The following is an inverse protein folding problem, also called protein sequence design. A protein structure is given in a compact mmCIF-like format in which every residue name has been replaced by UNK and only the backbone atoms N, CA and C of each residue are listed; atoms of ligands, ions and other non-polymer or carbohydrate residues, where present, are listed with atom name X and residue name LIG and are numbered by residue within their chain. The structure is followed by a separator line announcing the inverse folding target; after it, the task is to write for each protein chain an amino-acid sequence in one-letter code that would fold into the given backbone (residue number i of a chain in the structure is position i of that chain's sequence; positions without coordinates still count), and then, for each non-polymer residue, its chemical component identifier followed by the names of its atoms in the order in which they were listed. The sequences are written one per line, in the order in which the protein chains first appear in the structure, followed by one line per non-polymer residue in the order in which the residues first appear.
data_IF_783491151768
#
_entry.id   IF_783491151768
#
_cell.length_a   1.000
_cell.length_b   1.000
_cell.length_c   1.000
_cell.angle_alpha   90.00
_cell.angle_beta   90.00
_cell.angle_gamma   90.00
#
_symmetry.space_group_name_H-M   'P 1'
#
loop_
_entity.id
_entity.type
_entity.pdbx_description
1 polymer ?
#
# COMPACT_ATOMS: atom_id res chain seq x y z
N UNK A 1 1.40 22.73 -1.25
CA UNK A 1 1.31 21.87 -1.92
C UNK A 1 2.22 20.48 -2.32
N UNK A 2 2.95 20.75 -3.73
CA UNK A 2 3.71 19.75 -3.54
C UNK A 2 5.13 19.25 -3.33
N UNK A 3 5.52 20.69 -1.70
CA UNK A 3 6.42 20.81 -1.44
C UNK A 3 6.58 19.84 -0.11
N UNK A 4 5.16 20.11 0.71
CA UNK A 4 4.96 19.60 2.06
C UNK A 4 4.83 18.14 1.40
N UNK A 5 4.32 17.64 0.68
CA UNK A 5 4.32 16.19 -0.24
C UNK A 5 5.84 15.74 -0.41
N UNK A 6 6.69 16.35 -0.76
CA UNK A 6 7.63 16.23 -0.93
C UNK A 6 8.93 15.94 0.80
N UNK A 7 8.49 16.79 0.82
CA UNK A 7 8.79 16.95 2.58
C UNK A 7 8.73 15.66 3.19
N UNK A 8 7.39 15.50 3.18
CA UNK A 8 7.08 14.53 4.04
C UNK A 8 7.07 13.17 3.36
N UNK A 9 7.64 12.26 2.06
CA UNK A 9 8.16 11.85 1.33
C UNK A 9 10.01 11.63 1.77
N UNK A 10 10.52 12.68 2.21
CA UNK A 10 11.60 12.82 2.58
C UNK A 10 12.13 12.36 4.17
N UNK A 11 10.66 12.61 5.20
CA UNK A 11 11.10 12.23 6.20
C UNK A 11 10.38 10.68 6.34
N UNK A 12 10.35 10.20 5.36
CA UNK A 12 9.55 8.71 5.49
C UNK A 12 10.83 7.88 4.91
N UNK A 13 12.07 8.49 4.45
CA UNK A 13 12.80 7.74 3.92
C UNK A 13 13.96 7.23 5.06
N UNK A 14 15.25 6.27 4.85
CA UNK A 14 16.15 6.20 5.78
C UNK A 14 17.38 7.34 5.53
N UNK A 15 17.94 7.67 6.29
CA UNK A 15 18.05 7.35 7.41
C UNK A 15 17.40 8.03 8.58
N UNK A 16 16.06 8.57 8.33
CA UNK A 16 15.19 9.41 9.28
C UNK A 16 13.90 8.90 9.96
N UNK A 17 12.84 7.95 8.91
CA UNK A 17 12.09 7.42 8.84
C UNK A 17 11.33 7.89 10.06
N UNK A 18 11.04 9.51 10.45
CA UNK A 18 10.32 10.37 10.98
C UNK A 18 8.90 10.37 10.57
N UNK A 19 8.19 9.62 11.14
CA UNK A 19 6.41 9.42 10.66
C UNK A 19 6.03 9.89 11.58
N UNK A 20 6.43 11.09 12.15
CA UNK A 20 5.82 11.95 13.02
C UNK A 20 5.87 13.55 12.39
N UNK A 21 6.83 13.76 11.92
CA UNK A 21 7.14 15.06 10.88
C UNK A 21 6.63 14.61 9.31
N UNK A 22 6.41 13.28 9.09
CA UNK A 22 5.28 13.43 8.08
C UNK A 22 4.20 13.36 8.12
N UNK A 23 3.58 12.60 9.28
CA UNK A 23 2.09 13.66 9.46
C UNK A 23 2.08 14.90 9.38
N UNK A 24 3.22 15.86 10.36
CA UNK A 24 2.74 16.92 10.58
C UNK A 24 2.82 17.58 9.32
N UNK A 25 3.36 17.26 8.43
CA UNK A 25 3.73 17.89 6.71
C UNK A 25 2.00 17.64 5.84
N UNK A 26 1.91 16.28 6.48
CA UNK A 26 0.18 15.93 5.46
C UNK A 26 -0.76 16.67 6.00
N UNK A 27 -0.68 17.02 7.74
CA UNK A 27 -1.63 18.42 8.11
C UNK A 27 -1.42 19.70 7.16
N UNK A 28 -0.56 20.18 7.13
CA UNK A 28 -0.16 21.47 6.49
C UNK A 28 -1.00 21.23 5.35
N UNK A 29 -0.76 20.17 4.59
CA UNK A 29 -1.49 19.80 2.82
C UNK A 29 -2.88 20.45 3.51
N UNK A 30 -3.42 19.17 4.05
CA UNK A 30 -4.97 19.02 4.59
C UNK A 30 -5.56 20.42 5.00
N UNK A 31 -4.90 21.86 5.28
CA UNK A 31 -5.57 23.13 5.73
C UNK A 31 -5.22 23.73 4.40
N UNK A 32 -4.60 23.86 3.30
CA UNK A 32 -4.71 23.93 2.08
C UNK A 32 -5.90 23.35 1.54
N UNK A 33 -5.84 21.90 1.54
CA UNK A 33 -6.49 21.10 0.81
C UNK A 33 -7.10 19.70 1.47
N UNK A 34 -8.47 20.14 1.76
CA UNK A 34 -8.75 19.22 2.98
C UNK A 34 -9.05 17.38 2.44
N UNK A 35 -9.33 17.53 1.25
CA UNK A 35 -9.46 16.02 0.62
C UNK A 35 -8.74 15.43 -0.79
N UNK A 36 -7.66 15.81 -0.49
CA UNK A 36 -5.96 15.42 -1.15
C UNK A 36 -6.02 14.73 -0.78
N UNK A 37 -6.16 13.30 -2.37
CA UNK A 37 -6.75 11.94 -2.52
C UNK A 37 -4.95 11.72 -2.03
N UNK A 38 -3.91 11.80 -2.55
CA UNK A 38 -2.62 11.51 -2.94
C UNK A 38 -2.52 11.04 -1.59
N UNK A 39 -2.72 12.71 -0.73
CA UNK A 39 -2.04 12.73 0.68
C UNK A 39 -2.82 11.73 1.91
N UNK A 40 -4.39 11.24 1.44
CA UNK A 40 -5.00 10.45 2.20
C UNK A 40 -4.52 8.94 1.80
N UNK A 41 -4.06 8.70 0.65
CA UNK A 41 -3.32 7.48 0.46
C UNK A 41 -2.28 7.05 1.58
N UNK A 42 -1.16 8.18 1.27
CA UNK A 42 -0.04 8.22 2.18
C UNK A 42 -0.34 8.32 3.90
N UNK A 43 -1.08 9.15 3.99
CA UNK A 43 -1.40 9.11 5.55
C UNK A 43 -2.13 7.75 5.89
N UNK A 44 -2.85 7.15 5.17
CA UNK A 44 -3.01 5.70 5.78
C UNK A 44 -2.08 4.61 5.34
N UNK A 45 -0.93 5.03 4.79
CA UNK A 45 0.10 4.01 4.34
C UNK A 45 1.24 3.77 5.65
N UNK A 46 1.28 5.53 5.87
CA UNK A 46 2.20 5.78 7.35
C UNK A 46 1.74 4.84 8.43
N UNK A 47 0.23 5.04 8.81
CA UNK A 47 -0.56 4.72 9.90
C UNK A 47 -1.00 3.45 10.16
N UNK A 48 -0.52 2.30 8.58
CA UNK A 48 -0.42 1.25 8.86
C UNK A 48 1.06 0.67 8.75
N UNK A 49 2.19 1.64 8.88
CA UNK A 49 3.51 1.21 8.94
C UNK A 49 3.97 1.60 10.12
N UNK A 50 3.55 2.63 11.09
CA UNK A 50 3.99 3.27 12.33
C UNK A 50 2.68 3.11 13.34
N UNK A 51 1.68 2.95 13.18
CA UNK A 51 0.47 2.82 13.76
C UNK A 51 -0.73 1.94 13.90
N UNK A 52 -1.65 2.00 13.52
CA UNK A 52 -2.98 1.58 12.81
C UNK A 52 -3.96 2.49 12.60
N UNK A 53 -4.28 2.36 11.12
CA UNK A 53 -5.35 2.90 10.61
C UNK A 53 -6.60 2.78 11.09
N UNK A 54 -6.80 4.40 11.27
CA UNK A 54 -8.11 4.40 12.88
C UNK A 54 -9.31 4.85 12.08
N UNK A 55 -10.35 4.53 12.63
CA UNK A 55 -11.68 4.45 12.34
C UNK A 55 -12.07 5.71 11.33
N UNK A 56 -11.61 6.71 12.07
CA UNK A 56 -11.89 7.90 10.78
C UNK A 56 -11.02 7.93 9.88
N UNK A 57 -9.72 7.65 9.86
CA UNK A 57 -9.26 7.72 8.38
C UNK A 57 -9.75 6.57 7.34
N UNK A 58 -10.39 5.48 8.11
CA UNK A 58 -10.81 4.35 6.93
C UNK A 58 -12.18 4.49 6.56
N UNK A 59 -12.89 5.38 7.47
CA UNK A 59 -14.10 6.09 6.93
C UNK A 59 -13.61 7.11 5.81
N UNK A 60 -12.97 8.34 6.13
CA UNK A 60 -12.76 9.20 4.91
C UNK A 60 -12.16 8.35 3.58
N UNK A 61 -11.52 7.30 3.81
CA UNK A 61 -11.03 6.44 2.55
C UNK A 61 -12.46 5.63 1.76
N UNK A 62 -13.34 5.56 2.62
CA UNK A 62 -14.52 4.60 1.86
C UNK A 62 -15.45 5.71 1.72
N UNK A 63 -15.15 7.06 2.18
CA UNK A 63 -16.27 8.05 1.60
C UNK A 63 -15.88 9.02 -0.12
N UNK A 64 -14.16 8.76 0.05
CA UNK A 64 -13.32 9.56 -1.02
C UNK A 64 -13.74 9.26 -2.41
N UNK A 65 -14.18 10.11 -3.36
CA UNK A 65 -14.72 9.89 -4.85
C UNK A 65 -13.35 9.95 -5.59
N UNK A 66 -13.00 8.67 -6.71
CA UNK A 66 -12.15 8.98 -7.07
C UNK A 66 -12.43 8.23 -8.85
N UNK A 67 -12.39 8.99 -9.86
CA UNK A 67 -12.52 8.82 -11.21
C UNK A 67 -11.32 7.78 -11.82
N UNK A 68 -10.19 7.00 -10.82
CA UNK A 68 -9.22 6.53 -11.40
C UNK A 68 -9.35 5.22 -10.67
N UNK A 69 -9.43 4.05 -11.85
CA UNK A 69 -9.56 2.64 -11.43
C UNK A 69 -8.04 2.49 -10.15
N UNK A 70 -6.91 2.94 -10.35
CA UNK A 70 -5.54 2.46 -10.18
C UNK A 70 -6.11 2.93 -8.47
N UNK A 71 -6.60 4.56 -8.60
CA UNK A 71 -5.89 4.89 -6.89
C UNK A 71 -7.15 4.50 -5.91
N UNK A 72 -8.38 3.84 -6.89
CA UNK A 72 -9.45 3.16 -6.30
C UNK A 72 -9.10 1.91 -5.27
N UNK A 73 -8.18 1.50 -6.37
CA UNK A 73 -8.05 0.02 -6.16
C UNK A 73 -6.55 -0.20 -5.05
N UNK A 74 -5.78 0.95 -5.22
CA UNK A 74 -5.04 0.98 -3.32
C UNK A 74 -6.17 1.44 -2.10
N UNK A 75 -6.94 2.44 -2.41
CA UNK A 75 -7.75 2.87 -1.49
C UNK A 75 -8.39 1.62 -0.97
N UNK A 76 -8.94 0.35 -1.50
CA UNK A 76 -9.50 -0.77 -1.31
C UNK A 76 -8.52 -1.61 -0.59
N UNK A 77 -7.84 -1.85 -1.38
CA UNK A 77 -6.30 -2.48 -0.46
C UNK A 77 -5.99 -2.07 0.91
N UNK A 78 -5.70 -1.05 1.17
CA UNK A 78 -5.38 -0.01 2.26
C UNK A 78 -6.40 -0.18 3.55
N UNK A 79 -7.73 -0.18 3.03
CA UNK A 79 -9.13 -0.88 3.33
C UNK A 79 -8.93 -1.95 4.14
N UNK A 80 -8.43 -2.99 3.29
CA UNK A 80 -8.37 -4.19 3.77
C UNK A 80 -7.45 -4.63 4.99
N UNK A 81 -6.47 -3.69 4.98
CA UNK A 81 -5.54 -3.83 6.24
C UNK A 81 -6.01 -2.69 7.45
N UNK A 82 -7.03 -2.17 7.38
CA UNK A 82 -7.59 -1.95 8.88
C UNK A 82 -8.56 -2.89 8.66
N UNK A 83 -9.75 -3.61 8.17
CA UNK A 83 -10.09 -4.93 8.15
C UNK A 83 -9.40 -5.87 8.97
N UNK A 84 -7.96 -6.17 8.28
CA UNK A 84 -7.67 -6.72 9.37
C UNK A 84 -6.99 -6.72 10.68
N UNK A 85 -6.46 -5.35 11.24
CA UNK A 85 -6.76 -4.91 12.18
C UNK A 85 -7.41 -5.24 13.21
N UNK A 86 -9.29 -5.04 12.72
CA UNK A 86 -10.12 -5.27 13.13
C UNK A 86 -10.17 -6.59 13.52
N UNK A 87 -9.47 -7.58 12.94
CA UNK A 87 -9.84 -8.87 12.49
C UNK A 87 -11.14 -9.49 12.04
N UNK A 88 -11.77 -8.48 10.88
CA UNK A 88 -12.73 -8.60 9.77
C UNK A 88 -12.23 -9.13 8.77
N UNK A 89 -12.20 -10.62 8.73
CA UNK A 89 -12.03 -11.24 7.61
C UNK A 89 -12.79 -11.51 6.61
N UNK A 90 -13.86 -10.87 6.37
CA UNK A 90 -15.27 -10.79 5.55
C UNK A 90 -14.69 -9.84 5.00
N UNK A 91 -14.52 -8.85 5.35
CA UNK A 91 -14.29 -7.27 4.77
C UNK A 91 -13.21 -7.26 4.45
N UNK A 92 -11.68 -7.67 4.74
CA UNK A 92 -10.81 -7.60 4.43
C UNK A 92 -10.96 -8.67 3.31
N UNK A 93 -11.13 -9.72 3.34
CA UNK A 93 -11.46 -10.56 1.40
C UNK A 93 -11.58 -10.17 0.61
N UNK A 94 -12.93 -9.50 0.87
CA UNK A 94 -14.05 -8.75 -0.07
C UNK A 94 -13.55 -7.56 -0.75
N UNK A 95 -12.47 -6.53 0.05
CA UNK A 95 -11.61 -5.18 -0.31
C UNK A 95 -10.51 -5.71 -1.19
N UNK A 96 -9.83 -6.96 -0.77
CA UNK A 96 -8.78 -7.18 -1.69
C UNK A 96 -9.63 -7.94 -2.67
N UNK A 97 -10.14 -8.48 -2.94
CA UNK A 97 -10.61 -9.10 -4.17
C UNK A 97 -11.49 -8.08 -5.28
N UNK A 98 -11.87 -6.78 -4.41
CA UNK A 98 -12.60 -5.95 -5.22
C UNK A 98 -11.28 -4.90 -6.18
N UNK A 99 -10.22 -4.78 -4.97
CA UNK A 99 -8.70 -4.34 -5.07
C UNK A 99 -7.92 -4.81 -6.79
N UNK A 100 -7.90 -6.36 -6.61
CA UNK A 100 -7.29 -6.81 -7.80
C UNK A 100 -8.32 -6.69 -9.19
N UNK A 101 -9.71 -6.74 -8.47
CA UNK A 101 -10.75 -6.62 -9.95
C UNK A 101 -10.88 -5.04 -10.40
N UNK A 102 -10.30 -4.35 -9.81
CA UNK A 102 -9.73 -3.02 -10.24
C UNK A 102 -8.90 -3.06 -10.97
N UNK A 103 -7.47 -3.31 -10.54
CA UNK A 103 -6.12 -3.52 -10.75
C UNK A 103 -5.62 -4.77 -10.49
N UNK A 104 -5.40 -5.83 -11.35
CA UNK A 104 -5.07 -7.02 -11.45
C UNK A 104 -3.60 -6.92 -11.37
N UNK A 105 -2.78 -5.74 -11.85
CA UNK A 105 -0.86 -5.38 -11.63
C UNK A 105 -0.80 -5.07 -10.30
N UNK A 106 -1.28 -4.96 -9.63
CA UNK A 106 -0.78 -4.70 -8.12
C UNK A 106 -0.27 -6.22 -7.19
N UNK A 107 0.83 -5.93 -6.74
CA UNK A 107 1.56 -7.33 -5.77
C UNK A 107 0.88 -7.63 -4.40
N UNK A 108 0.95 -6.76 -3.78
CA UNK A 108 0.91 -6.53 -1.93
C UNK A 108 -0.90 -7.10 -2.06
N UNK A 109 -2.04 -6.83 -2.91
CA UNK A 109 -3.12 -7.19 -2.77
C UNK A 109 -3.26 -8.74 -2.97
N UNK A 110 -2.45 -9.40 -3.53
CA UNK A 110 -2.56 -10.38 -4.25
C UNK A 110 -1.26 -11.08 -3.18
N UNK A 111 -0.51 -10.63 -2.73
CA UNK A 111 0.58 -10.79 -1.06
C UNK A 111 -0.54 -11.33 -0.04
N UNK A 112 -1.44 -10.38 0.44
CA UNK A 112 -2.24 -10.03 1.18
C UNK A 112 -3.53 -11.16 1.40
N UNK A 113 -4.41 -11.28 0.17
CA UNK A 113 -5.04 -12.74 0.28
C UNK A 113 -4.14 -14.23 0.20
N UNK A 114 -2.61 -13.96 -0.39
CA UNK A 114 -2.15 -15.40 -0.43
C UNK A 114 -2.41 -15.57 1.44
N UNK A 115 -1.59 -15.09 1.95
CA UNK A 115 -2.00 -14.90 3.66
C UNK A 115 -2.95 -15.40 3.94
N UNK A 116 -4.46 -14.20 3.45
CA UNK A 116 -5.39 -14.75 4.21
C UNK A 116 -6.10 -15.91 4.42
N UNK A 117 -5.33 -17.10 3.16
CA UNK A 117 -6.30 -17.80 2.47
C UNK A 117 -5.28 -19.19 2.94
N UNK A 118 -3.86 -19.24 3.31
CA UNK A 118 -2.74 -19.77 3.72
C UNK A 118 -3.58 -20.89 4.50
N UNK A 119 -4.37 -20.92 5.12
CA UNK A 119 -4.79 -21.84 6.24
C UNK A 119 -5.78 -22.68 6.09
N UNK A 120 -6.89 -22.14 5.30
CA UNK A 120 -8.14 -22.63 4.84
C UNK A 120 -8.27 -23.02 2.92
N UNK A 121 -7.16 -22.96 2.46
CA UNK A 121 -6.70 -23.06 0.65
C UNK A 121 -5.35 -22.96 0.46
N UNK A 122 -4.33 -24.09 0.57
CA UNK A 122 -3.46 -23.37 0.27
C UNK A 122 -2.81 -24.03 -0.63
N UNK A 123 -3.84 -23.97 -1.83
CA UNK A 123 -3.69 -23.97 -3.02
C UNK A 123 -3.67 -22.74 -3.47
N UNK A 124 -4.92 -22.21 -3.43
CA UNK A 124 -5.30 -20.94 -3.59
C UNK A 124 -4.17 -19.62 -3.13
N UNK A 125 -3.57 -20.46 -1.97
CA UNK A 125 -2.91 -19.62 -1.38
C UNK A 125 -1.88 -19.20 -2.15
N UNK A 126 -1.30 -19.90 -2.48
CA UNK A 126 0.17 -20.23 -3.49
C UNK A 126 -0.18 -19.60 -4.74
N UNK A 127 -1.62 -19.61 -5.56
CA UNK A 127 -1.81 -19.20 -6.70
C UNK A 127 -1.74 -17.20 -6.80
N UNK A 128 -2.09 -16.70 -5.10
CA UNK A 128 -1.61 -16.08 -5.33
C UNK A 128 -0.48 -15.18 -5.11
N UNK A 129 0.12 -15.96 -4.65
CA UNK A 129 1.84 -15.84 -4.89
C UNK A 129 2.00 -15.88 -5.51
N UNK A 130 1.96 -16.69 -6.56
CA UNK A 130 2.32 -16.78 -8.25
C UNK A 130 1.90 -15.26 -8.53
N UNK A 131 0.85 -14.89 -8.60
CA UNK A 131 -0.07 -13.89 -9.10
C UNK A 131 0.63 -12.65 -9.14
N UNK A 132 1.03 -12.48 -7.31
CA UNK A 132 1.84 -11.49 -7.35
C UNK A 132 3.21 -11.17 -7.39
N UNK A 133 4.34 -12.12 -8.02
CA UNK A 133 5.56 -12.83 -8.22
C UNK A 133 5.37 -12.19 -9.39
N UNK A 134 4.26 -12.30 -10.62
CA UNK A 134 4.46 -12.34 -11.74
C UNK A 134 3.88 -10.53 -12.22
N UNK A 135 3.40 -9.67 -11.08
CA UNK A 135 3.24 -8.59 -11.09
C UNK A 135 4.17 -7.60 -10.43
N UNK A 136 5.16 -8.21 -10.29
CA UNK A 136 6.72 -7.39 -10.02
C UNK A 136 7.11 -7.07 -11.27
N UNK A 137 7.45 -5.86 -11.48
CA UNK A 137 8.08 -4.65 -12.59
C UNK A 137 9.61 -4.69 -12.89
N UNK A 138 9.62 -4.31 -11.50
CA UNK A 138 10.96 -4.41 -10.56
C UNK A 138 11.97 -4.53 -9.67
N UNK A 139 12.52 -5.22 -9.00
CA UNK A 139 13.76 -5.52 -7.90
C UNK A 139 14.06 -5.10 -7.98
N UNK A 140 14.34 -3.80 -6.45
CA UNK A 140 15.95 -2.94 -6.43
C UNK A 140 17.27 -3.86 -6.28
N UNK A 141 18.27 -3.27 -6.99
CA UNK A 141 19.36 -3.46 -6.88
C UNK A 141 20.03 -1.72 -6.62
N UNK A 142 21.16 -2.76 -5.20
CA UNK A 142 21.92 -1.64 -4.51
C UNK A 142 22.38 -0.40 -4.84
N UNK A 143 22.33 -0.53 -6.30
CA UNK A 143 22.97 0.81 -7.05
C UNK A 143 21.97 1.55 -7.79
N UNK A 144 20.64 0.74 -7.62
CA UNK A 144 19.45 1.69 -8.43
C UNK A 144 19.57 3.31 -7.93
N UNK A 145 19.40 4.33 -8.50
CA UNK A 145 19.02 5.67 -8.43
C UNK A 145 17.40 5.70 -8.90
N UNK A 146 16.80 6.28 -7.70
CA UNK A 146 14.96 6.70 -7.80
C UNK A 146 14.82 8.04 -7.27
N UNK A 147 14.04 8.55 -7.62
CA UNK A 147 13.45 9.92 -7.18
C UNK A 147 12.67 9.82 -5.89
N UNK A 148 13.37 9.51 -4.29
CA UNK A 148 12.23 9.13 -3.32
C UNK A 148 12.05 10.11 -3.03
N UNK A 149 11.48 11.38 -3.78
CA UNK A 149 11.11 12.49 -3.14
C UNK A 149 9.67 12.56 -4.07
N UNK A 150 9.30 11.22 -4.82
CA UNK A 150 8.04 11.28 -6.13
C UNK A 150 7.26 10.58 -5.20
N UNK A 151 5.84 10.76 -5.54
CA UNK A 151 4.92 9.86 -5.19
C UNK A 151 4.48 8.51 -5.62
N UNK A 152 4.65 8.69 -6.89
CA UNK A 152 4.33 7.14 -7.41
C UNK A 152 5.33 6.48 -7.42
N UNK A 153 6.72 6.80 -7.24
CA UNK A 153 7.76 5.89 -6.78
C UNK A 153 7.32 5.36 -5.50
N UNK A 154 7.01 5.82 -4.07
CA UNK A 154 6.63 5.08 -3.22
C UNK A 154 5.61 4.71 -2.93
N UNK A 155 4.44 4.83 -4.07
CA UNK A 155 3.28 4.07 -4.00
C UNK A 155 3.42 2.61 -4.76
N UNK A 156 4.70 3.06 -5.92
CA UNK A 156 5.00 1.92 -6.78
C UNK A 156 5.52 0.57 -5.75
N UNK A 157 6.20 1.44 -4.38
CA UNK A 157 7.37 0.46 -3.67
C UNK A 157 6.37 -0.06 -2.53
N UNK A 158 5.50 1.06 -1.56
CA UNK A 158 5.46 0.81 0.05
C UNK A 158 3.72 0.66 -0.39
N UNK A 159 2.88 0.64 -1.17
CA UNK A 159 1.58 -0.03 -1.72
C UNK A 159 0.90 -0.31 -2.79
N UNK A 160 1.64 -0.77 -3.42
CA UNK A 160 1.83 -1.84 -4.80
C UNK A 160 1.93 -2.77 -4.83
N UNK A 161 3.58 -2.49 -4.56
CA UNK A 161 4.47 -3.64 -4.70
C UNK A 161 5.16 -4.04 -6.33
N UNK A 162 5.14 -3.13 -6.96
CA UNK A 162 5.30 -3.13 -8.00
C UNK A 162 6.72 -3.15 -8.68
N UNK A 163 6.96 -2.32 -7.77
CA UNK A 163 8.73 -2.04 -7.82
C UNK A 163 9.04 -2.21 -6.38
N UNK A 164 9.92 -3.39 -5.97
CA UNK A 164 9.84 -3.92 -4.28
C UNK A 164 11.40 -3.70 -3.84
N UNK A 165 11.90 -3.91 -3.24
CA UNK A 165 13.24 -4.37 -2.54
C UNK A 165 13.52 -6.24 -3.00
N UNK A 166 15.42 -6.33 -2.93
CA UNK A 166 15.06 -7.77 -3.20
C UNK A 166 14.97 -8.70 -2.09
N UNK A 167 14.95 -8.51 -0.70
CA UNK A 167 14.23 -9.41 0.49
C UNK A 167 12.99 -9.60 0.16
N UNK A 168 11.95 -8.45 0.12
CA UNK A 168 10.89 -8.26 -0.24
C UNK A 168 10.22 -9.56 -1.24
N UNK A 169 11.04 -9.23 -2.42
CA UNK A 169 10.94 -10.38 -3.57
C UNK A 169 11.26 -11.81 -3.30
N UNK A 170 12.01 -11.76 -2.64
CA UNK A 170 12.79 -13.59 -2.22
C UNK A 170 11.80 -13.94 -1.19
N UNK A 171 10.99 -13.08 -0.69
CA UNK A 171 10.16 -13.64 0.41
C UNK A 171 9.04 -14.07 0.18
N UNK A 172 8.50 -13.04 -1.21
CA UNK A 172 7.18 -13.71 -1.70
C UNK A 172 7.52 -15.32 -2.93
N UNK A 173 8.40 -15.14 -2.57
CA UNK A 173 9.03 -16.62 -4.24
C UNK A 173 9.59 -17.56 -2.88
N UNK A 174 9.30 -17.72 -2.03
CA UNK A 174 9.62 -19.09 -0.92
C UNK A 174 8.23 -19.09 -0.79
N UNK A 175 6.94 -18.82 -0.28
CA UNK A 175 5.95 -18.73 -0.36
C UNK A 175 5.30 -19.53 -1.33
N UNK A 176 5.59 -18.62 -2.56
CA UNK A 176 4.32 -19.35 -3.81
C UNK A 176 5.36 -20.53 -4.50
N UNK A 177 6.06 -21.38 -3.91
CA UNK A 177 7.12 -22.51 -4.37
C UNK A 177 7.10 -22.52 -6.38
N UNK A 178 7.05 -21.09 -6.80
CA UNK A 178 7.08 -21.34 -8.34
C UNK A 178 7.96 -20.37 -8.24
#
# INVERSE_FOLDING_TARGET
MNLWLKLALIELQLPFEDYESALKCIEEIYQLSPNHLEVLILEAEIHWHYLAITEDLAKRLSEVTCNCKEKQAMILYLLSLYYYTEKDIENEKINLEKSIQLCDQYVYPYKRLGYLLSESNHEKSKEMFCCALKNVKKVYQDDDFYDFTDFDTYVAEFITGTVISSSNYEFIKELAEC
#
